data_IF_902326911917
#
_entry.id   IF_902326911917
#
_cell.length_a   1.000
_cell.length_b   1.000
_cell.length_c   1.000
_cell.angle_alpha   90.00
_cell.angle_beta   90.00
_cell.angle_gamma   90.00
#
_symmetry.space_group_name_H-M   'P 1'
#
loop_
_entity.id
_entity.type
_entity.pdbx_description
1 polymer ?
#
# COMPACT_ATOMS: atom_id res chain seq x y z
N UNK A 1 33.74 3.16 5.67
CA UNK A 1 32.72 2.14 4.87
C UNK A 1 31.46 2.76 4.44
N UNK A 2 31.45 3.08 3.34
CA UNK A 2 30.46 4.17 2.54
C UNK A 2 29.09 3.05 2.38
N UNK A 3 28.01 3.16 3.00
CA UNK A 3 26.56 2.42 3.32
C UNK A 3 25.79 3.22 2.32
N UNK A 4 25.90 2.61 0.78
CA UNK A 4 24.77 2.90 -0.38
C UNK A 4 23.62 2.45 0.38
N UNK A 5 22.40 3.89 0.95
CA UNK A 5 21.32 3.67 0.73
C UNK A 5 20.74 3.28 -0.44
N UNK A 6 19.94 2.49 -0.22
CA UNK A 6 19.64 1.70 -1.42
C UNK A 6 18.46 2.98 -2.03
N UNK A 7 18.35 3.43 -3.24
CA UNK A 7 17.29 3.94 -4.31
C UNK A 7 15.97 4.06 -4.18
N UNK A 8 15.77 3.21 -3.37
CA UNK A 8 13.80 3.21 -2.99
C UNK A 8 13.64 3.91 -2.01
N UNK A 9 14.34 4.04 -0.68
CA UNK A 9 14.18 5.11 -0.06
C UNK A 9 14.06 6.71 -0.61
N UNK A 10 14.74 6.94 -1.61
CA UNK A 10 14.72 8.21 -1.90
C UNK A 10 13.46 8.90 -2.75
N UNK A 11 12.61 7.96 -3.37
CA UNK A 11 11.40 8.07 -4.22
C UNK A 11 10.66 8.25 -3.08
N UNK A 12 10.55 8.08 -1.70
CA UNK A 12 8.73 8.15 -0.84
C UNK A 12 9.06 9.55 0.02
N UNK A 13 10.26 10.35 -0.48
CA UNK A 13 10.80 11.33 0.76
C UNK A 13 10.59 12.76 -0.23
N UNK A 14 9.82 12.73 -1.42
CA UNK A 14 9.77 13.61 -2.52
C UNK A 14 8.66 14.41 -2.99
N UNK A 15 7.09 13.79 -2.06
CA UNK A 15 6.30 14.70 -2.38
C UNK A 15 5.45 14.59 -0.83
N UNK A 16 5.94 15.92 -0.53
CA UNK A 16 5.40 16.43 0.56
C UNK A 16 5.00 18.27 -0.35
N UNK A 17 3.55 18.66 -0.73
CA UNK A 17 3.35 19.26 -1.71
C UNK A 17 2.19 19.69 -2.20
N UNK A 18 1.12 19.36 -1.68
CA UNK A 18 0.34 19.93 -2.34
C UNK A 18 -1.16 19.93 -1.48
N UNK A 19 -1.28 21.35 -1.07
CA UNK A 19 -2.29 21.69 0.08
C UNK A 19 -3.72 21.77 -0.38
N UNK A 20 -4.48 20.73 -0.11
CA UNK A 20 -6.32 20.55 -0.69
C UNK A 20 -7.39 21.43 0.70
N UNK A 21 -7.50 22.31 1.04
CA UNK A 21 -7.89 23.09 1.66
C UNK A 21 -9.75 22.72 1.37
N UNK A 22 -10.22 21.62 2.48
CA UNK A 22 -11.66 21.29 2.24
C UNK A 22 -12.12 19.98 2.80
N UNK A 23 -12.41 19.99 4.08
CA UNK A 23 -12.62 19.40 5.25
C UNK A 23 -14.26 18.98 4.88
N UNK A 24 -14.38 18.03 3.96
CA UNK A 24 -15.82 17.51 4.15
C UNK A 24 -16.18 16.03 4.92
N UNK A 25 -17.05 16.24 6.16
CA UNK A 25 -16.84 14.46 6.54
C UNK A 25 -17.74 13.91 5.66
N UNK A 26 -17.22 12.67 5.05
CA UNK A 26 -18.08 11.77 4.21
C UNK A 26 -18.40 10.62 5.01
N UNK A 27 -19.92 10.50 5.76
CA UNK A 27 -20.25 9.41 6.07
C UNK A 27 -20.35 8.49 5.25
N UNK A 28 -20.46 7.11 5.40
CA UNK A 28 -20.01 5.97 4.34
C UNK A 28 -21.85 6.57 3.18
N UNK A 29 -22.37 7.48 3.62
CA UNK A 29 -23.53 7.63 2.36
C UNK A 29 -23.25 8.30 1.18
N UNK A 30 -21.90 9.16 1.23
CA UNK A 30 -21.31 10.25 0.36
C UNK A 30 -20.84 9.11 -0.93
N UNK A 31 -20.87 7.95 -0.42
CA UNK A 31 -20.43 6.81 -1.61
C UNK A 31 -21.01 6.72 -2.53
N UNK A 32 -22.23 7.05 -2.74
CA UNK A 32 -23.52 6.48 -3.05
C UNK A 32 -23.85 7.40 -4.26
N UNK A 33 -23.48 8.34 -5.19
CA UNK A 33 -24.09 9.56 -5.83
C UNK A 33 -22.93 9.83 -6.60
N UNK A 34 -22.23 9.25 -7.90
CA UNK A 34 -21.56 9.82 -8.84
C UNK A 34 -21.70 8.90 -10.11
N UNK A 35 -22.07 10.23 -11.23
CA UNK A 35 -22.17 9.41 -12.82
C UNK A 35 -21.60 8.51 -13.30
N UNK A 36 -21.31 7.31 -14.09
CA UNK A 36 -20.62 6.28 -14.59
C UNK A 36 -20.01 7.05 -15.52
N UNK A 37 -18.43 6.98 -15.28
CA UNK A 37 -17.79 6.85 -16.23
C UNK A 37 -16.13 5.58 -15.82
N UNK A 38 -16.59 4.79 -16.58
CA UNK A 38 -16.07 3.62 -16.52
C UNK A 38 -16.56 2.92 -15.49
N UNK A 39 -17.49 1.71 -15.20
CA UNK A 39 -17.95 0.89 -14.42
C UNK A 39 -17.23 0.31 -13.26
N UNK A 40 -15.66 -0.25 -13.88
CA UNK A 40 -14.46 -1.06 -13.27
C UNK A 40 -13.89 -0.02 -12.53
N UNK A 41 -13.81 1.40 -12.77
CA UNK A 41 -13.19 2.28 -11.66
C UNK A 41 -13.93 3.03 -10.13
N UNK A 42 -15.49 2.76 -10.32
CA UNK A 42 -16.52 3.73 -9.48
C UNK A 42 -15.84 3.68 -7.79
N UNK A 43 -15.14 2.31 -7.32
CA UNK A 43 -14.90 1.92 -6.36
C UNK A 43 -13.51 1.47 -5.48
N UNK A 44 -12.40 2.17 -6.65
CA UNK A 44 -11.04 2.38 -6.25
C UNK A 44 -10.76 3.18 -5.19
N UNK A 45 -10.77 3.20 -4.01
CA UNK A 45 -9.70 3.54 -2.80
C UNK A 45 -8.33 3.73 -2.96
N UNK A 46 -7.64 4.55 -3.01
CA UNK A 46 -6.13 4.25 -2.85
C UNK A 46 -5.38 4.85 -0.92
N UNK A 47 -4.94 4.68 -0.70
CA UNK A 47 -4.18 5.08 0.55
C UNK A 47 -2.95 5.55 0.37
N UNK A 48 -2.29 6.76 1.16
CA UNK A 48 -1.15 6.68 1.49
C UNK A 48 -0.60 6.94 2.52
N UNK A 49 0.54 7.22 3.44
CA UNK A 49 1.31 7.89 4.58
C UNK A 49 1.39 9.22 4.45
N UNK A 50 1.01 10.10 5.28
CA UNK A 50 1.29 11.26 5.05
C UNK A 50 1.52 12.42 6.25
N UNK A 51 2.23 13.15 6.49
CA UNK A 51 2.45 13.69 7.68
C UNK A 51 0.95 14.93 8.28
N UNK A 52 0.26 14.53 8.93
CA UNK A 52 -0.74 15.08 9.26
C UNK A 52 -0.08 16.94 9.47
N UNK A 53 -0.33 18.10 8.62
CA UNK A 53 -0.57 19.57 8.83
C UNK A 53 -1.41 19.69 9.22
N UNK A 54 -1.34 20.05 10.92
CA UNK A 54 -2.57 20.63 11.35
C UNK A 54 -2.63 21.87 11.09
N UNK A 55 -3.16 22.39 10.57
CA UNK A 55 -3.26 23.76 9.97
C UNK A 55 -4.11 24.92 11.27
N UNK A 56 -3.69 24.58 12.56
CA UNK A 56 -3.53 26.02 13.32
C UNK A 56 -2.96 27.49 12.81
N UNK A 57 -3.65 28.14 12.44
CA UNK A 57 -3.30 29.34 12.02
C UNK A 57 -2.24 29.58 11.77
N UNK A 58 -1.45 29.61 10.84
CA UNK A 58 0.30 29.84 11.06
C UNK A 58 0.01 31.48 10.67
N UNK A 59 -0.01 32.33 11.47
CA UNK A 59 0.14 33.90 11.26
C UNK A 59 1.76 33.62 10.99
N UNK A 60 1.93 34.03 10.05
CA UNK A 60 3.19 34.41 9.58
C UNK A 60 3.75 35.61 9.89
N UNK A 61 4.43 35.79 10.71
CA UNK A 61 5.46 36.52 11.27
C UNK A 61 6.21 38.08 10.07
N UNK A 62 5.92 38.42 9.71
CA UNK A 62 6.76 39.43 8.69
C UNK A 62 8.23 39.46 9.37
N UNK A 63 8.75 38.70 8.62
CA UNK A 63 10.26 39.38 8.59
C UNK A 63 11.03 40.12 8.50
N UNK A 64 10.95 40.94 9.68
CA UNK A 64 11.86 42.55 9.50
C UNK A 64 12.85 41.91 8.89
N UNK A 65 14.00 42.25 8.35
CA UNK A 65 15.51 41.78 8.17
C UNK A 65 16.08 42.99 8.73
N UNK A 66 16.60 42.95 10.15
CA UNK A 66 17.66 43.87 10.40
C UNK A 66 18.55 42.97 11.59
N UNK A 67 19.55 42.93 11.82
CA UNK A 67 20.39 42.17 12.83
C UNK A 67 20.70 40.66 12.73
N UNK A 68 21.78 40.15 12.76
CA UNK A 68 22.89 38.80 12.69
C UNK A 68 23.21 39.04 14.27
N UNK A 69 22.63 38.56 14.96
CA UNK A 69 23.32 38.10 16.59
C UNK A 69 23.54 36.87 16.56
N UNK A 70 24.48 36.16 16.95
CA UNK A 70 25.24 34.86 16.79
C UNK A 70 24.89 34.49 18.21
N UNK A 71 24.13 33.85 18.98
CA UNK A 71 23.91 33.49 20.21
C UNK A 71 22.79 33.06 20.05
N UNK A 72 22.07 31.91 19.68
CA UNK A 72 21.22 31.59 20.02
C UNK A 72 20.96 29.45 20.28
N UNK A 73 20.99 29.11 21.81
CA UNK A 73 21.10 28.07 21.58
C UNK A 73 20.05 26.95 20.71
N UNK A 74 20.97 25.49 20.12
CA UNK A 74 19.68 24.85 19.32
C UNK A 74 18.94 24.26 20.01
N UNK A 75 17.45 24.46 20.00
CA UNK A 75 16.36 24.04 21.06
C UNK A 75 15.46 23.90 19.35
N UNK A 76 16.27 23.37 18.33
CA UNK A 76 14.97 22.96 17.27
C UNK A 76 14.51 21.77 17.87
N UNK A 77 13.20 21.91 18.78
CA UNK A 77 12.48 21.57 18.74
C UNK A 77 11.49 20.44 17.36
N UNK A 78 12.36 19.66 16.75
CA UNK A 78 11.25 19.03 16.09
C UNK A 78 10.40 17.90 16.33
N UNK A 79 9.25 18.91 16.86
CA UNK A 79 7.63 18.29 16.49
C UNK A 79 7.57 17.58 15.13
N UNK A 80 7.99 16.43 15.57
CA UNK A 80 7.92 15.36 14.65
C UNK A 80 6.25 14.81 14.97
N UNK A 81 5.48 15.15 14.00
CA UNK A 81 3.90 15.18 13.97
C UNK A 81 3.89 13.66 13.54
N UNK A 82 2.75 13.35 14.21
CA UNK A 82 2.40 11.72 13.73
C UNK A 82 2.03 11.55 12.86
N UNK A 83 2.55 10.42 12.09
CA UNK A 83 1.92 10.04 10.78
C UNK A 83 0.93 9.27 10.65
N UNK A 84 -0.06 9.96 9.58
CA UNK A 84 -1.00 9.96 9.33
C UNK A 84 -1.33 8.88 8.55
N UNK A 85 -2.52 8.30 8.10
CA UNK A 85 -3.30 7.50 6.68
C UNK A 85 -3.92 8.53 5.92
N UNK A 86 -3.96 8.48 4.70
CA UNK A 86 -4.38 9.04 4.06
C UNK A 86 -5.34 8.29 2.71
N UNK A 87 -6.84 8.52 2.80
CA UNK A 87 -7.79 7.70 2.10
C UNK A 87 -8.11 8.83 0.71
N UNK A 88 -8.14 8.06 -0.48
CA UNK A 88 -8.37 8.86 -1.46
C UNK A 88 -9.23 8.09 -2.34
N UNK A 89 -10.33 8.64 -2.92
CA UNK A 89 -11.27 7.92 -4.27
C UNK A 89 -10.71 8.86 -5.11
N UNK A 90 -10.44 7.07 -6.19
CA UNK A 90 -10.29 7.54 -7.88
C UNK A 90 -11.03 8.67 -8.19
N UNK A 91 -12.02 8.33 -8.46
CA UNK A 91 -13.47 8.54 -9.04
C UNK A 91 -13.47 10.43 -8.83
N UNK A 92 -13.17 10.65 -7.40
CA UNK A 92 -14.10 11.73 -7.11
C UNK A 92 -13.04 12.93 -6.68
N UNK A 93 -11.99 12.50 -6.87
CA UNK A 93 -10.31 13.39 -5.96
C UNK A 93 -10.70 13.25 -4.98
N UNK A 94 -11.61 13.39 -3.78
CA UNK A 94 -11.83 13.64 -2.51
C UNK A 94 -10.87 12.48 -1.75
N UNK A 95 -10.15 13.47 -0.71
CA UNK A 95 -9.05 12.74 0.04
C UNK A 95 -9.71 13.00 1.47
N UNK A 96 -9.88 11.97 2.64
CA UNK A 96 -9.92 11.94 3.49
C UNK A 96 -8.63 11.60 4.32
N UNK A 97 -8.20 12.53 5.07
CA UNK A 97 -7.33 12.40 6.43
C UNK A 97 -7.85 11.18 7.37
N UNK A 98 -7.33 10.38 7.73
CA UNK A 98 -8.04 9.72 8.61
C UNK A 98 -7.48 9.85 10.34
N UNK A 99 -7.98 11.37 10.70
CA UNK A 99 -7.33 11.83 12.00
C UNK A 99 -7.06 10.61 13.13
N UNK A 100 -6.30 10.90 13.48
CA UNK A 100 -5.72 9.96 14.46
C UNK A 100 -6.41 10.01 15.93
N UNK A 101 -7.38 8.71 16.46
CA UNK A 101 -7.14 8.12 17.98
C UNK A 101 -6.52 7.22 18.11
N UNK A 102 -5.61 6.89 17.34
CA UNK A 102 -4.19 6.01 17.59
C UNK A 102 -2.98 6.39 16.76
N UNK A 103 -2.34 6.74 17.24
CA UNK A 103 -0.58 6.51 16.84
C UNK A 103 -0.49 5.55 15.89
N UNK A 104 -0.31 5.20 14.36
CA UNK A 104 -0.06 4.41 13.41
C UNK A 104 1.35 4.10 14.13
N UNK A 105 2.06 4.83 14.08
CA UNK A 105 3.48 4.91 14.25
C UNK A 105 4.07 5.61 15.60
N UNK A 106 5.11 5.02 16.44
CA UNK A 106 5.68 6.03 17.60
C UNK A 106 6.55 7.00 16.83
N UNK A 107 6.51 8.36 17.61
CA UNK A 107 7.30 9.79 16.94
C UNK A 107 8.59 8.91 16.23
N UNK A 108 8.99 9.64 15.02
CA UNK A 108 10.19 9.44 14.57
C UNK A 108 9.75 8.07 13.36
N UNK A 109 8.79 7.27 13.71
CA UNK A 109 9.24 5.79 12.92
C UNK A 109 8.53 6.36 11.37
N UNK A 110 8.77 5.61 10.36
CA UNK A 110 8.11 5.79 8.95
C UNK A 110 7.24 4.62 9.03
N UNK A 111 6.45 4.81 8.49
CA UNK A 111 5.24 3.71 8.18
C UNK A 111 5.69 3.10 6.73
N UNK A 112 5.61 1.91 6.30
CA UNK A 112 5.58 0.94 4.97
C UNK A 112 4.16 0.54 5.00
N UNK A 113 3.44 1.23 3.86
CA UNK A 113 1.88 0.51 3.86
C UNK A 113 2.46 -0.84 3.00
N UNK A 114 2.55 -2.13 3.37
CA UNK A 114 2.60 -3.27 3.35
C UNK A 114 1.20 -4.22 2.57
N UNK A 115 0.27 -3.41 2.26
CA UNK A 115 -0.98 -4.53 2.02
C UNK A 115 -2.30 -3.09 2.32
N UNK A 116 -3.02 -3.21 0.87
CA UNK A 116 -4.48 -2.66 1.98
C UNK A 116 -5.78 -3.23 1.23
N UNK A 117 -6.19 -3.36 1.45
CA UNK A 117 -7.91 -4.36 1.17
C UNK A 117 -9.20 -4.01 1.49
N UNK A 118 -10.03 -4.42 1.14
CA UNK A 118 -11.55 -4.46 1.77
C UNK A 118 -12.04 -5.75 2.09
N UNK A 119 -12.79 -6.03 3.23
CA UNK A 119 -13.27 -7.08 3.28
C UNK A 119 -14.70 -7.15 3.06
N UNK A 120 -15.60 -8.35 3.21
CA UNK A 120 -16.45 -8.68 2.64
C UNK A 120 -17.71 -7.62 2.62
N UNK A 121 -17.84 -6.97 4.18
CA UNK A 121 -18.64 -6.43 4.98
C UNK A 121 -18.23 -4.93 4.65
N UNK A 122 -17.35 -4.59 3.71
CA UNK A 122 -16.66 -3.31 3.05
C UNK A 122 -16.06 -2.36 4.26
N UNK A 123 -15.33 -3.37 5.21
CA UNK A 123 -14.55 -2.70 6.26
C UNK A 123 -13.35 -2.62 5.57
N UNK A 124 -12.28 -1.35 5.02
CA UNK A 124 -11.14 -1.36 4.61
C UNK A 124 -10.36 -2.05 5.89
N UNK A 125 -8.87 -2.32 5.60
CA UNK A 125 -8.01 -2.97 5.85
C UNK A 125 -6.88 -2.84 5.87
N UNK A 126 -6.05 -1.81 6.37
CA UNK A 126 -4.35 -1.88 6.52
C UNK A 126 -3.40 -2.25 7.07
N UNK A 127 -2.24 -3.27 6.44
CA UNK A 127 -1.20 -3.51 6.96
C UNK A 127 -0.32 -2.51 7.13
N UNK A 128 0.71 -2.36 8.22
CA UNK A 128 1.49 -1.39 8.18
C UNK A 128 2.74 -1.89 8.81
N UNK A 129 3.85 -1.69 8.41
CA UNK A 129 5.31 -1.84 8.87
C UNK A 129 6.36 -0.81 9.49
N UNK A 130 6.66 -0.50 10.52
CA UNK A 130 7.08 0.57 11.11
C UNK A 130 8.56 -0.06 10.18
N UNK A 131 9.61 1.50 9.51
CA UNK A 131 10.70 1.01 9.15
C UNK A 131 11.63 1.70 10.20
N UNK A 132 12.54 0.30 11.08
CA UNK A 132 13.26 0.87 12.04
C UNK A 132 15.16 0.84 11.01
N UNK A 133 15.41 2.37 10.93
CA UNK A 133 16.91 2.17 10.89
C UNK A 133 17.87 0.60 11.84
N UNK A 134 17.29 0.36 12.81
CA UNK A 134 18.18 -0.74 13.80
C UNK A 134 17.75 -2.35 13.10
N UNK A 135 18.77 -2.72 12.65
CA UNK A 135 18.54 -4.28 12.14
C UNK A 135 17.72 -5.19 13.05
N UNK A 136 17.95 -4.75 14.16
CA UNK A 136 18.38 -5.83 15.71
C UNK A 136 16.68 -6.21 15.92
N UNK A 137 15.97 -4.91 16.08
CA UNK A 137 14.78 -4.80 16.91
C UNK A 137 13.55 -5.40 15.40
N UNK A 138 13.03 -6.49 15.98
CA UNK A 138 11.52 -7.00 14.76
C UNK A 138 10.68 -5.98 15.27
N UNK A 139 10.16 -5.02 13.89
CA UNK A 139 9.03 -4.09 13.58
C UNK A 139 7.68 -4.94 13.80
N UNK A 140 7.21 -5.16 14.55
CA UNK A 140 5.48 -5.48 14.21
C UNK A 140 4.89 -5.04 13.85
N UNK A 141 4.68 -5.95 12.40
CA UNK A 141 3.50 -5.52 11.10
C UNK A 141 2.14 -5.25 12.03
N UNK A 142 1.44 -4.24 11.61
CA UNK A 142 -0.07 -3.97 12.53
C UNK A 142 -1.17 -3.72 11.26
N UNK A 143 -1.83 -4.71 11.56
CA UNK A 143 -3.39 -4.71 10.74
C UNK A 143 -4.04 -3.65 11.89
N UNK A 144 -4.67 -2.95 10.81
CA UNK A 144 -5.67 -1.85 11.24
C UNK A 144 -6.59 -1.94 10.57
N UNK A 145 -7.77 -2.11 11.00
CA UNK A 145 -9.47 -1.95 10.80
C UNK A 145 -9.67 -0.60 10.71
N UNK A 146 -10.44 -0.25 9.29
CA UNK A 146 -10.62 1.63 9.43
C UNK A 146 -11.84 1.97 9.35
N UNK A 147 -12.46 0.81 10.40
CA UNK A 147 -13.96 1.10 11.46
C UNK A 147 -14.64 2.15 11.99
N UNK A 148 -15.71 2.26 12.63
CA UNK A 148 -15.83 3.22 13.56
C UNK A 148 -16.12 1.65 14.62
N UNK A 149 -15.73 1.46 15.75
CA UNK A 149 -14.40 2.24 16.25
C UNK A 149 -13.36 1.59 15.45
N UNK A 150 -12.41 2.36 15.11
CA UNK A 150 -11.02 1.64 14.34
C UNK A 150 -9.65 0.73 15.74
N UNK A 151 -9.83 -0.32 14.91
CA UNK A 151 -9.18 -1.59 15.69
C UNK A 151 -7.99 -1.97 15.20
N UNK A 152 -6.87 -1.69 15.98
CA UNK A 152 -5.00 -2.26 15.41
C UNK A 152 -5.03 -3.31 15.89
N UNK A 153 -4.63 -4.37 15.49
CA UNK A 153 -4.06 -5.76 15.61
C UNK A 153 -2.26 -6.16 15.21
N UNK A 154 -1.75 -6.40 16.48
CA UNK A 154 -0.27 -6.87 15.84
C UNK A 154 -0.26 -8.29 15.62
N UNK A 155 0.25 -8.66 14.00
CA UNK A 155 0.62 -9.42 13.51
C UNK A 155 1.29 -10.44 14.04
N UNK A 156 0.92 -11.37 14.62
CA UNK A 156 1.50 -12.93 15.37
C UNK A 156 1.54 -13.85 14.77
N UNK A 157 3.02 -14.64 14.87
CA UNK A 157 3.16 -15.65 13.92
C UNK A 157 4.10 -15.94 12.97
N UNK A 158 4.77 -14.20 13.03
CA UNK A 158 5.68 -14.31 12.07
C UNK A 158 7.46 -14.50 12.60
N UNK A 159 8.15 -15.01 11.62
CA UNK A 159 9.88 -14.76 12.18
C UNK A 159 10.43 -13.84 11.88
N UNK A 160 11.38 -14.08 13.08
CA UNK A 160 12.36 -12.38 13.11
C UNK A 160 12.75 -12.17 11.54
N UNK A 161 13.30 -12.73 10.41
CA UNK A 161 13.50 -12.27 9.37
C UNK A 161 12.07 -12.04 7.75
N UNK A 162 11.12 -12.43 9.00
CA UNK A 162 9.93 -12.26 7.98
C UNK A 162 9.43 -11.05 7.74
N UNK A 163 7.94 -10.49 6.94
CA UNK A 163 7.10 -9.25 7.09
C UNK A 163 6.06 -9.86 5.99
N UNK A 164 5.06 -9.50 6.13
CA UNK A 164 3.62 -9.15 5.45
C UNK A 164 4.01 -8.62 4.44
N UNK A 165 3.73 -8.81 3.04
CA UNK A 165 4.41 -8.40 2.09
C UNK A 165 2.99 -7.95 1.16
N UNK A 166 2.01 -8.80 1.48
CA UNK A 166 0.63 -8.27 1.03
C UNK A 166 -0.53 -8.58 1.40
N UNK A 167 -1.53 -7.95 1.49
CA UNK A 167 -2.73 -8.35 2.28
C UNK A 167 -4.39 -8.54 1.51
N UNK A 168 -5.29 -9.45 1.31
CA UNK A 168 -6.43 -9.09 0.70
C UNK A 168 -7.61 -10.29 1.58
N UNK A 169 -8.18 -9.11 1.67
CA UNK A 169 -9.62 -9.54 2.18
C UNK A 169 -10.45 -10.61 0.86
N UNK A 170 -10.61 -12.05 1.29
CA UNK A 170 -11.25 -12.77 0.01
C UNK A 170 -12.35 -12.41 -0.30
N UNK A 171 -13.38 -12.77 -1.09
CA UNK A 171 -15.01 -12.93 -1.09
C UNK A 171 -15.83 -13.76 0.04
N UNK A 172 -14.59 -14.74 0.45
CA UNK A 172 -15.51 -15.42 1.26
C UNK A 172 -15.37 -15.09 3.11
N UNK A 173 -14.68 -13.71 2.76
CA UNK A 173 -14.63 -13.22 4.16
C UNK A 173 -13.53 -13.41 5.50
N UNK A 174 -12.46 -14.26 4.77
CA UNK A 174 -11.36 -13.94 5.44
C UNK A 174 -10.48 -13.13 5.13
N UNK A 175 -9.22 -12.90 5.76
CA UNK A 175 -8.10 -12.27 5.86
C UNK A 175 -6.81 -12.70 5.46
N UNK A 176 -6.57 -12.80 4.26
CA UNK A 176 -5.18 -13.60 3.93
C UNK A 176 -4.03 -12.50 3.46
N UNK A 177 -2.56 -13.22 2.95
CA UNK A 177 -1.64 -12.69 3.56
C UNK A 177 -0.66 -13.38 2.51
N UNK A 178 0.36 -12.87 1.55
CA UNK A 178 1.72 -13.33 1.40
C UNK A 178 2.65 -13.21 2.73
N UNK A 179 3.17 -13.97 3.40
CA UNK A 179 4.53 -13.70 3.83
C UNK A 179 5.77 -13.93 3.30
N UNK A 180 6.64 -13.49 3.46
CA UNK A 180 8.03 -13.45 2.79
C UNK A 180 9.73 -13.18 3.96
N UNK A 181 10.16 -13.10 3.35
CA UNK A 181 11.55 -12.38 3.63
C UNK A 181 11.52 -11.02 3.68
N UNK A 182 11.92 -10.00 4.60
CA UNK A 182 11.88 -8.65 4.97
C UNK A 182 12.40 -7.90 3.31
N UNK A 183 12.46 -8.28 2.60
CA UNK A 183 13.00 -7.91 1.00
C UNK A 183 11.66 -8.71 -0.24
N UNK A 184 10.82 -9.29 0.76
CA UNK A 184 9.65 -9.72 -0.49
C UNK A 184 10.37 -11.26 -1.55
N UNK A 185 11.33 -11.68 -1.15
CA UNK A 185 11.60 -12.98 -1.42
C UNK A 185 11.27 -14.31 -0.60
N UNK A 186 11.97 -15.36 -1.43
CA UNK A 186 11.59 -16.46 -0.79
C UNK A 186 12.63 -17.02 0.86
N UNK A 187 11.49 -18.08 1.38
CA UNK A 187 10.52 -18.87 1.76
C UNK A 187 8.97 -17.73 1.41
N UNK A 188 7.98 -17.69 0.70
CA UNK A 188 6.86 -17.16 0.41
C UNK A 188 5.61 -18.55 0.79
N UNK A 189 5.07 -17.74 2.22
CA UNK A 189 3.64 -18.55 2.49
C UNK A 189 2.63 -17.68 2.10
N UNK A 190 1.37 -18.43 1.72
CA UNK A 190 0.06 -18.31 1.98
C UNK A 190 -0.42 -18.02 3.04
N UNK A 191 -1.04 -17.09 3.94
CA UNK A 191 -1.49 -17.37 5.22
C UNK A 191 -2.89 -17.08 5.57
N UNK A 192 -3.45 -17.32 6.34
CA UNK A 192 -4.90 -16.81 6.88
C UNK A 192 -4.54 -16.07 8.19
N UNK A 193 -5.65 -15.35 7.98
CA UNK A 193 -4.90 -13.79 9.25
C UNK A 193 -6.50 -13.69 10.26
N UNK A 194 -6.26 -14.62 11.86
CA UNK A 194 -7.42 -14.22 12.72
C UNK A 194 -7.87 -12.54 12.47
N UNK A 195 -8.71 -12.44 12.28
CA UNK A 195 -9.07 -11.31 12.38
C UNK A 195 -9.90 -10.48 14.34
N UNK A 196 -9.62 -11.42 15.11
CA UNK A 196 -9.61 -11.16 16.08
C UNK A 196 -8.28 -10.93 16.99
N UNK A 197 -7.54 -12.12 16.62
CA UNK A 197 -6.22 -12.16 17.12
C UNK A 197 -5.31 -11.44 16.69
N UNK A 198 -5.13 -11.58 15.08
CA UNK A 198 -4.42 -10.82 14.09
C UNK A 198 -2.83 -12.56 14.43
N UNK A 199 -3.32 -13.31 14.77
CA UNK A 199 -2.65 -14.67 14.68
C UNK A 199 -2.61 -15.07 12.74
N UNK A 200 -1.49 -15.42 12.54
CA UNK A 200 -1.29 -16.13 11.12
C UNK A 200 -0.81 -17.64 11.42
N UNK A 201 -1.90 -18.30 10.35
CA UNK A 201 -2.16 -19.83 9.87
C UNK A 201 -1.68 -19.91 8.46
N UNK A 202 -0.61 -20.69 8.59
CA UNK A 202 0.25 -20.99 7.45
C UNK A 202 -1.28 -22.08 5.98
N UNK A 203 -1.77 -21.64 5.02
CA UNK A 203 -2.62 -22.33 3.94
C UNK A 203 -1.65 -23.00 3.33
N UNK A 204 -0.34 -22.38 2.80
CA UNK A 204 0.23 -22.83 1.81
C UNK A 204 1.96 -22.63 1.78
N UNK A 205 2.61 -23.55 1.39
CA UNK A 205 4.17 -22.49 0.89
C UNK A 205 4.28 -22.75 -0.55
N UNK A 206 4.28 -21.70 -0.91
CA UNK A 206 4.48 -21.44 -2.43
C UNK A 206 6.30 -21.43 -2.78
N UNK A 207 6.25 -21.89 -4.10
CA UNK A 207 8.11 -22.26 -4.08
C UNK A 207 8.04 -21.59 -5.36
N UNK A 208 8.87 -20.57 -4.98
CA UNK A 208 9.57 -19.40 -6.37
C UNK A 208 10.73 -19.50 -6.24
N UNK A 209 11.29 -19.35 -7.32
CA UNK A 209 12.51 -19.00 -7.28
C UNK A 209 13.36 -18.01 -6.66
N UNK A 210 14.73 -18.13 -6.14
CA UNK A 210 15.58 -17.66 -4.58
C UNK A 210 15.32 -16.45 -4.77
N UNK A 211 15.64 -15.51 -6.17
CA UNK A 211 16.34 -14.20 -6.63
C UNK A 211 15.02 -13.36 -7.36
N UNK A 212 13.86 -13.72 -7.13
CA UNK A 212 12.46 -13.28 -7.36
C UNK A 212 11.97 -12.95 -6.23
N UNK A 213 11.28 -11.31 -6.14
CA UNK A 213 10.32 -11.44 -5.25
C UNK A 213 9.04 -11.17 -5.60
N UNK A 214 7.96 -11.30 -4.60
CA UNK A 214 7.04 -11.29 -4.56
C UNK A 214 6.09 -10.60 -4.18
N UNK A 215 5.07 -9.55 -4.47
CA UNK A 215 4.59 -8.84 -4.08
C UNK A 215 2.92 -8.68 -4.91
N UNK A 216 2.16 -7.83 -3.59
CA UNK A 216 0.92 -7.72 -4.01
C UNK A 216 -0.24 -9.15 -4.31
N UNK A 217 -1.11 -9.18 -3.92
CA UNK A 217 -2.16 -10.41 -4.00
C UNK A 217 -3.71 -9.86 -4.45
N UNK A 218 -4.10 -10.34 -4.97
CA UNK A 218 -5.85 -10.27 -5.97
C UNK A 218 -6.54 -11.50 -5.95
N UNK A 219 -8.00 -11.28 -5.95
CA UNK A 219 -8.77 -12.38 -6.16
C UNK A 219 -9.39 -11.82 -6.93
N UNK A 220 -10.05 -12.06 -7.96
CA UNK A 220 -11.02 -12.15 -9.02
C UNK A 220 -12.19 -12.86 -8.42
N UNK A 221 -13.19 -12.42 -8.90
CA UNK A 221 -14.84 -13.36 -8.76
C UNK A 221 -14.92 -14.75 -8.99
N UNK A 222 -13.72 -15.32 -10.05
CA UNK A 222 -13.67 -16.58 -10.57
C UNK A 222 -12.98 -17.17 -9.26
N UNK A 223 -13.02 -16.84 -8.03
CA UNK A 223 -11.65 -17.52 -6.85
C UNK A 223 -10.30 -17.64 -6.87
N UNK A 224 -9.90 -16.94 -8.92
CA UNK A 224 -8.48 -17.05 -8.65
C UNK A 224 -8.14 -16.51 -8.30
N UNK A 225 -6.55 -16.43 -7.43
CA UNK A 225 -5.84 -15.56 -6.76
C UNK A 225 -4.55 -15.10 -7.98
N UNK A 226 -3.91 -13.95 -7.48
CA UNK A 226 -3.42 -13.28 -8.92
C UNK A 226 -2.22 -12.66 -8.08
N UNK A 227 -0.48 -12.58 -8.39
CA UNK A 227 -0.05 -11.92 -7.27
C UNK A 227 1.27 -11.34 -8.85
N UNK A 228 1.77 -10.56 -8.28
CA UNK A 228 3.30 -10.27 -9.60
C UNK A 228 4.67 -10.78 -8.93
N UNK A 229 5.34 -11.16 -9.70
CA UNK A 229 6.68 -11.56 -9.27
C UNK A 229 7.69 -10.64 -10.32
N UNK A 230 8.53 -10.35 -9.40
CA UNK A 230 10.11 -9.55 -9.44
C UNK A 230 10.90 -10.41 -9.72
N UNK A 231 11.57 -9.96 -10.97
CA UNK A 231 12.88 -10.53 -11.43
C UNK A 231 14.25 -9.98 -10.91
N UNK A 232 15.17 -10.18 -11.05
CA UNK A 232 16.53 -9.44 -10.84
C UNK A 232 16.57 -7.98 -11.39
N UNK A 233 16.12 -7.55 -12.76
CA UNK A 233 16.22 -6.94 -13.48
C UNK A 233 15.06 -6.22 -13.26
N UNK A 234 14.28 -5.97 -12.61
CA UNK A 234 12.86 -5.25 -12.11
C UNK A 234 11.45 -5.86 -13.18
N UNK A 235 12.18 -6.97 -14.58
CA UNK A 235 11.34 -7.22 -15.40
C UNK A 235 10.28 -8.20 -14.33
N UNK A 236 8.79 -7.59 -14.37
CA UNK A 236 7.65 -8.12 -13.65
C UNK A 236 6.34 -8.84 -14.60
N UNK A 237 6.41 -10.36 -14.20
CA UNK A 237 5.27 -11.13 -14.10
C UNK A 237 4.27 -11.22 -13.49
N UNK A 238 3.08 -11.35 -13.68
CA UNK A 238 1.84 -11.92 -13.73
C UNK A 238 1.68 -13.12 -13.08
N UNK A 239 1.24 -13.79 -12.48
CA UNK A 239 1.20 -15.05 -11.83
C UNK A 239 0.03 -15.27 -11.25
N UNK A 240 -0.54 -16.65 -11.63
CA UNK A 240 -1.54 -17.13 -10.71
C UNK A 240 -1.01 -17.93 -9.56
N UNK A 241 -1.84 -17.87 -8.46
CA UNK A 241 -1.46 -18.76 -7.35
C UNK A 241 -3.03 -19.85 -7.37
N UNK A 242 -2.38 -20.99 -6.93
CA UNK A 242 -3.66 -21.88 -6.50
C UNK A 242 -3.26 -22.10 -4.76
N UNK A 243 -4.58 -22.14 -4.26
CA UNK A 243 -4.11 -22.25 -2.96
C UNK A 243 -3.51 -24.15 -2.60
N UNK A 244 -4.22 -24.87 -3.39
CA UNK A 244 -3.68 -26.32 -3.64
C UNK A 244 -2.69 -26.64 -3.98
N UNK A 245 -1.72 -25.51 -5.02
CA UNK A 245 -0.81 -26.17 -5.52
C UNK A 245 0.68 -25.11 -5.09
N UNK A 246 1.41 -26.03 -4.84
CA UNK A 246 2.51 -25.30 -4.60
C UNK A 246 3.65 -24.66 -5.20
N UNK A 247 3.33 -24.73 -6.69
CA UNK A 247 3.83 -24.24 -7.71
C UNK A 247 2.99 -23.01 -8.39
N UNK A 248 3.51 -21.83 -8.61
CA UNK A 248 2.87 -20.68 -9.24
C UNK A 248 2.76 -20.87 -10.41
N UNK A 249 1.35 -20.81 -11.43
CA UNK A 249 1.41 -20.56 -12.76
C UNK A 249 1.72 -19.45 -13.14
N UNK A 250 3.09 -19.36 -14.07
CA UNK A 250 3.21 -18.26 -14.38
C UNK A 250 2.36 -17.49 -16.26
N UNK A 251 1.77 -16.52 -16.02
CA UNK A 251 0.73 -16.50 -17.06
C UNK A 251 1.57 -15.31 -18.28
N UNK A 252 2.28 -14.59 -17.45
CA UNK A 252 2.58 -12.92 -18.95
C UNK A 252 3.01 -12.06 -18.09
N UNK A 253 3.89 -11.75 -18.89
CA UNK A 253 5.26 -10.75 -18.71
C UNK A 253 4.58 -9.67 -18.73
N UNK A 254 4.26 -8.71 -17.99
CA UNK A 254 3.74 -7.11 -17.73
C UNK A 254 4.50 -6.29 -19.19
N UNK A 255 3.67 -5.23 -19.71
CA UNK A 255 4.16 -4.90 -20.52
C UNK A 255 3.52 -3.80 -20.52
N UNK A 256 3.56 -2.17 -21.06
CA UNK A 256 3.15 -0.44 -21.62
C UNK A 256 3.19 -0.79 -22.83
N UNK A 257 2.90 -0.19 -23.84
CA UNK A 257 2.69 0.16 -25.34
C UNK A 257 3.68 -0.97 -25.89
N UNK A 258 3.91 -1.63 -26.03
CA UNK A 258 5.40 -3.08 -25.80
C UNK A 258 6.29 -3.22 -25.17
N UNK A 259 6.48 -2.16 -24.43
CA UNK A 259 7.99 -2.51 -23.76
C UNK A 259 7.17 -2.99 -22.26
N UNK A 260 8.59 -3.93 -22.23
CA UNK A 260 8.50 -4.49 -20.68
C UNK A 260 8.00 -3.43 -19.52
N UNK A 261 7.37 -3.92 -18.28
CA UNK A 261 7.69 -3.13 -17.24
C UNK A 261 8.80 -3.84 -16.36
N UNK A 262 9.68 -2.45 -16.08
CA UNK A 262 10.53 -2.60 -15.56
C UNK A 262 10.43 -2.24 -13.99
N UNK A 263 9.30 -2.32 -13.09
CA UNK A 263 9.04 -1.83 -11.78
C UNK A 263 8.63 -2.77 -11.30
N UNK A 264 8.51 -2.92 -9.96
CA UNK A 264 7.52 -3.94 -9.21
C UNK A 264 5.91 -3.24 -9.41
N UNK A 265 4.89 -3.87 -9.18
CA UNK A 265 3.70 -3.14 -8.77
C UNK A 265 3.60 -2.78 -7.59
N UNK A 266 3.00 -1.35 -7.40
CA UNK A 266 2.48 -0.76 -6.06
C UNK A 266 1.60 -1.64 -5.08
N UNK A 267 0.41 -1.78 -6.20
CA UNK A 267 -0.69 -3.02 -5.90
C UNK A 267 -1.51 -3.55 -7.10
N UNK A 268 -2.37 -4.64 -6.69
CA UNK A 268 -2.91 -4.80 -7.63
C UNK A 268 -4.28 -5.53 -7.16
N UNK A 269 -5.47 -5.50 -8.30
CA UNK A 269 -6.96 -5.67 -7.21
C UNK A 269 -7.57 -6.23 -8.51
N UNK A 270 -8.62 -7.29 -8.42
CA UNK A 270 -9.58 -7.51 -9.32
C UNK A 270 -10.95 -6.83 -9.11
N UNK A 271 -11.37 -5.89 -10.09
CA UNK A 271 -12.91 -5.54 -10.43
C UNK A 271 -14.08 -6.62 -9.99
N UNK A 272 -15.72 -6.18 -9.45
CA UNK A 272 -16.18 -6.86 -9.93
C UNK A 272 -17.04 -8.25 -11.12
N UNK A 273 -16.34 -7.53 -11.82
CA UNK A 273 -16.01 -7.93 -13.51
C UNK A 273 -15.04 -8.75 -14.22
N UNK A 274 -14.49 -8.97 -13.05
CA UNK A 274 -13.31 -9.55 -13.33
C UNK A 274 -11.97 -9.26 -13.72
N UNK A 275 -12.04 -7.94 -14.14
CA UNK A 275 -11.08 -7.04 -14.86
C UNK A 275 -9.44 -6.31 -13.86
N UNK A 276 -8.80 -6.69 -14.13
CA UNK A 276 -7.60 -7.05 -13.10
C UNK A 276 -6.76 -5.62 -13.29
N UNK A 277 -7.01 -4.94 -12.46
CA UNK A 277 -6.25 -3.97 -12.24
C UNK A 277 -5.11 -3.44 -11.43
N UNK A 278 -4.59 -2.83 -11.69
CA UNK A 278 -2.53 -2.52 -11.30
C UNK A 278 -2.43 -0.84 -10.90
N UNK A 279 -1.53 -0.86 -9.91
CA UNK A 279 -1.12 0.64 -9.62
C UNK A 279 0.23 0.43 -9.45
N UNK A 280 1.21 1.33 -10.43
CA UNK A 280 2.30 1.68 -10.55
C UNK A 280 2.81 2.70 -11.14
N UNK A 281 3.79 2.87 -11.64
CA UNK A 281 4.76 3.68 -12.44
C UNK A 281 6.03 3.06 -12.92
N UNK A 282 6.18 3.02 -14.36
CA UNK A 282 7.55 2.47 -14.77
C UNK A 282 8.55 3.62 -14.69
N UNK A 283 10.51 2.77 -14.52
CA UNK A 283 11.23 3.35 -13.32
C UNK A 283 11.19 4.66 -14.05
N UNK A 284 11.69 5.53 -13.38
CA UNK A 284 11.78 6.70 -13.44
C UNK A 284 10.31 7.54 -14.21
N UNK A 285 9.45 7.36 -13.74
CA UNK A 285 8.05 7.54 -14.11
C UNK A 285 7.35 7.80 -13.07
N UNK A 286 7.09 8.83 -13.00
CA UNK A 286 5.94 10.05 -11.56
C UNK A 286 4.71 10.68 -12.30
N UNK A 287 3.80 10.55 -12.01
CA UNK A 287 3.23 9.98 -10.50
C UNK A 287 2.63 8.30 -10.91
N UNK A 288 2.65 7.54 -9.78
CA UNK A 288 2.16 6.79 -9.52
C UNK A 288 0.90 6.73 -10.66
N UNK A 289 0.09 5.37 -11.32
CA UNK A 289 -1.05 5.37 -12.36
C UNK A 289 -1.74 4.15 -11.98
N UNK A 290 -3.07 4.23 -12.40
CA UNK A 290 -4.04 2.82 -12.73
C UNK A 290 -3.85 2.22 -13.59
N UNK A 291 -3.56 0.98 -13.96
CA UNK A 291 -3.52 0.37 -15.26
C UNK A 291 -4.48 -1.01 -15.20
N UNK A 292 -4.96 -0.93 -16.45
CA UNK A 292 -5.81 -2.30 -16.76
C UNK A 292 -4.99 -3.22 -17.39
N UNK A 293 -4.89 -4.77 -16.85
CA UNK A 293 -3.55 -5.52 -16.95
C UNK A 293 -4.88 -6.41 -17.91
N UNK A 294 -4.49 -7.08 -19.08
CA UNK A 294 -5.00 -7.89 -19.64
C UNK A 294 -4.15 -9.25 -19.06
N UNK A 295 -4.60 -10.39 -18.55
CA UNK A 295 -4.31 -11.49 -17.90
C UNK A 295 -3.66 -12.73 -18.76
N UNK A 296 -3.48 -12.60 -20.06
CA UNK A 296 -3.57 -13.54 -21.15
C UNK A 296 -1.81 -13.32 -21.66
N UNK A 297 -1.81 -11.47 -21.97
CA UNK A 297 -0.95 -11.08 -22.87
C UNK A 297 0.34 -10.20 -22.11
N UNK A 298 -0.23 -9.92 -20.63
CA UNK A 298 0.55 -8.82 -20.05
C UNK A 298 -0.07 -7.53 -20.34
N UNK A 299 -0.19 -7.10 -21.58
CA UNK A 299 -0.35 -5.77 -21.55
C UNK A 299 -1.36 -5.28 -20.54
N UNK A 300 -0.40 -3.96 -20.52
CA UNK A 300 -0.92 -3.13 -19.58
C UNK A 300 -1.71 -1.74 -19.84
N UNK A 301 -2.64 -1.49 -20.28
CA UNK A 301 -3.25 -0.08 -20.52
C UNK A 301 -3.56 0.75 -19.32
N UNK A 302 -2.49 2.37 -19.27
CA UNK A 302 -2.85 3.34 -18.21
C UNK A 302 -4.39 4.04 -18.91
N UNK A 303 -4.90 4.00 -17.31
CA UNK A 303 -5.88 4.38 -17.29
C UNK A 303 -6.60 5.93 -16.56
N UNK A 304 -5.72 6.07 -15.56
CA UNK A 304 -5.68 7.25 -14.96
C UNK A 304 -4.61 7.91 -13.84
N UNK A 305 -3.76 8.80 -13.74
CA UNK A 305 -3.06 9.14 -12.92
C UNK A 305 -3.43 8.92 -11.60
N UNK A 306 -2.63 8.42 -10.25
CA UNK A 306 -3.57 8.01 -9.15
C UNK A 306 -2.09 7.78 -8.24
N UNK A 307 -1.78 9.02 -7.14
CA UNK A 307 -0.67 9.06 -7.06
C UNK A 307 -0.68 8.58 -5.21
N UNK A 308 -0.63 7.10 -4.75
CA UNK A 308 -0.83 6.57 -3.59
C UNK A 308 -0.15 5.53 -3.70
N UNK A 309 -0.15 5.02 -2.42
CA UNK A 309 0.73 3.63 -2.02
C UNK A 309 0.19 2.69 -2.30
N UNK A 310 -0.68 2.49 -1.98
CA UNK A 310 -1.50 1.22 -2.39
C UNK A 310 -3.42 1.88 -3.16
N UNK A 311 -3.84 0.90 -3.44
CA UNK A 311 -5.44 0.70 -3.68
C UNK A 311 -6.00 -0.94 -3.94
N UNK A 312 -7.33 -0.38 -3.13
CA UNK A 312 -8.17 -1.65 -3.28
C UNK A 312 -10.09 -1.06 -3.29
N UNK A 313 -10.36 -2.07 -4.08
CA UNK A 313 -11.80 -1.90 -4.41
C UNK A 313 -12.68 -1.81 -2.72
N UNK A 314 -13.35 -0.80 -2.79
CA UNK A 314 -14.38 -0.71 -1.64
C UNK A 314 -15.45 -1.80 -1.92
N UNK A 315 -15.86 -2.74 -1.37
CA UNK A 315 -17.25 -3.85 -1.07
C UNK A 315 -17.86 -2.62 -0.41
N UNK A 316 -19.12 -2.89 -1.33
CA UNK A 316 -20.40 -2.35 -0.32
C UNK A 316 -21.24 -3.39 0.00
#
# INVERSE_FOLDING_TARGET
MNSKLSRRQFGQLAIAGTVVSGLSYLTNKALAQIPSLNPSLNNIVGITSGSIITTDKAVIPEVNTTELDSTAPNNLSTDIKPVGLVLQSLTTGNSQVLANSTPLAEPGEILNISGFTSLSDGTLVVATTPVTISRKLATPTRITFLGTPIKTLIVSGLKQNQQLGSLLGTNDGRLIGLVGKKNGTPPILLVDINLQTGEISSINKIKFPNDERVSNLAECPDGKLYTSLVGFHGDTTLVQLDSNQKKPIRLAQLKVDGKEWNNGLQSLVCSATGQLLALGAMRYETPNAVYSVDKNSGNMTRLQDFDVAQITIARR
#
